data_IF_315389569304
#
_entry.id   IF_315389569304
#
_cell.length_a   1.000
_cell.length_b   1.000
_cell.length_c   1.000
_cell.angle_alpha   90.00
_cell.angle_beta   90.00
_cell.angle_gamma   90.00
#
_symmetry.space_group_name_H-M   'P 1'
#
loop_
_entity.id
_entity.type
_entity.pdbx_description
1 polymer ?
#
# COMPACT_ATOMS: atom_id res chain seq x y z
N UNK A 1 16.19 -25.13 -11.80
CA UNK A 1 16.81 -25.53 -10.07
C UNK A 1 18.24 -25.12 -10.44
N UNK A 2 18.56 -23.96 -11.05
CA UNK A 2 20.13 -23.91 -11.41
C UNK A 2 20.13 -22.31 -11.32
N UNK A 3 19.12 -21.34 -10.87
CA UNK A 3 19.51 -20.05 -11.29
C UNK A 3 19.54 -19.56 -9.71
N UNK A 4 19.48 -20.08 -8.77
CA UNK A 4 19.34 -19.85 -7.12
C UNK A 4 20.83 -19.42 -6.60
N UNK A 5 21.93 -20.26 -7.04
CA UNK A 5 22.90 -20.19 -6.85
C UNK A 5 23.92 -18.77 -6.82
N UNK A 6 23.57 -17.74 -7.36
CA UNK A 6 24.70 -16.58 -7.98
C UNK A 6 23.86 -15.32 -7.04
N UNK A 7 22.80 -15.15 -6.48
CA UNK A 7 22.08 -14.05 -6.15
C UNK A 7 22.29 -13.89 -4.32
N UNK A 8 22.75 -14.99 -3.78
CA UNK A 8 23.08 -15.06 -2.60
C UNK A 8 24.16 -15.33 -1.88
N UNK A 9 25.02 -14.48 -1.46
CA UNK A 9 26.43 -15.17 -0.47
C UNK A 9 26.43 -15.18 0.70
N UNK A 10 25.85 -16.59 1.26
CA UNK A 10 25.81 -17.36 2.52
C UNK A 10 24.09 -17.49 2.35
N UNK A 11 23.86 -18.34 3.37
CA UNK A 11 22.26 -19.08 3.54
C UNK A 11 21.44 -17.79 3.19
N UNK A 12 20.06 -17.74 3.38
CA UNK A 12 19.06 -16.57 3.11
C UNK A 12 18.55 -16.43 4.32
N UNK A 13 18.02 -15.20 4.81
CA UNK A 13 17.76 -14.97 6.42
C UNK A 13 16.63 -15.75 6.67
N UNK A 14 15.66 -15.24 5.36
CA UNK A 14 14.49 -15.98 5.76
C UNK A 14 13.82 -15.91 4.24
N UNK A 15 12.81 -16.76 4.07
CA UNK A 15 11.91 -17.23 2.78
C UNK A 15 10.60 -16.39 2.77
N UNK A 16 10.46 -15.48 2.15
CA UNK A 16 9.41 -14.37 1.81
C UNK A 16 8.47 -14.45 0.64
N UNK A 17 7.36 -14.55 0.93
CA UNK A 17 6.26 -14.82 -0.16
C UNK A 17 5.34 -13.42 -0.26
N UNK A 18 5.89 -12.59 -1.76
CA UNK A 18 4.96 -10.92 -1.53
C UNK A 18 3.99 -11.42 -2.62
N UNK A 19 3.12 -11.21 -2.40
CA UNK A 19 1.52 -10.90 -3.26
C UNK A 19 1.53 -9.77 -3.96
N UNK A 20 1.05 -9.32 -5.62
CA UNK A 20 0.53 -7.94 -5.88
C UNK A 20 1.94 -7.43 -5.92
N UNK A 21 3.19 -8.27 -6.21
CA UNK A 21 4.75 -7.40 -6.70
C UNK A 21 4.83 -6.48 -7.66
N UNK A 22 3.26 -6.51 -8.91
CA UNK A 22 3.37 -5.47 -10.16
C UNK A 22 2.53 -4.76 -9.44
N UNK A 23 2.37 -3.85 -8.36
CA UNK A 23 1.93 -3.03 -7.86
C UNK A 23 2.99 -2.12 -7.05
N UNK A 24 2.56 -0.95 -6.12
CA UNK A 24 3.57 0.53 -6.14
C UNK A 24 4.38 -0.32 -4.52
N UNK A 25 3.54 -1.30 -3.65
CA UNK A 25 4.51 -1.76 -2.24
C UNK A 25 4.72 -2.90 -2.71
N UNK A 26 4.39 -3.70 -3.45
CA UNK A 26 4.87 -5.45 -3.81
C UNK A 26 6.07 -5.14 -4.32
N UNK A 27 5.94 -4.25 -5.34
CA UNK A 27 7.30 -3.52 -6.25
C UNK A 27 8.80 -3.69 -4.92
N UNK A 28 8.56 -2.52 -4.42
CA UNK A 28 9.42 -2.05 -3.26
C UNK A 28 9.79 -3.05 -2.21
N UNK A 29 8.91 -3.96 -1.89
CA UNK A 29 9.04 -4.95 -1.16
C UNK A 29 9.75 -5.88 -1.20
N UNK A 30 10.07 -6.32 -2.82
CA UNK A 30 10.71 -7.10 -3.42
C UNK A 30 11.98 -6.93 -3.29
N UNK A 31 12.29 -5.50 -3.66
CA UNK A 31 13.44 -4.71 -3.60
C UNK A 31 14.36 -4.57 -2.68
N UNK A 32 13.69 -4.08 -1.34
CA UNK A 32 14.31 -4.20 -0.05
C UNK A 32 14.60 -5.51 0.37
N UNK A 33 13.75 -6.56 0.56
CA UNK A 33 14.21 -7.75 0.45
C UNK A 33 15.54 -8.67 -0.38
N UNK A 34 15.37 -7.90 -1.45
CA UNK A 34 16.49 -8.58 -2.21
C UNK A 34 17.86 -7.35 -1.60
N UNK A 35 17.70 -6.09 -0.97
CA UNK A 35 19.06 -5.53 -0.63
C UNK A 35 19.68 -5.88 0.51
N UNK A 36 18.40 -7.16 1.34
CA UNK A 36 19.15 -7.22 2.84
C UNK A 36 18.94 -8.44 2.74
N UNK A 37 19.36 -9.05 1.53
CA UNK A 37 19.71 -10.53 1.52
C UNK A 37 18.61 -11.69 2.15
N UNK A 38 17.42 -11.14 1.72
CA UNK A 38 16.11 -12.40 1.92
C UNK A 38 16.04 -13.07 0.65
N UNK A 39 15.39 -14.56 0.53
CA UNK A 39 14.78 -14.94 -0.41
C UNK A 39 13.41 -14.55 -0.88
N UNK A 40 13.25 -13.38 -1.60
CA UNK A 40 12.01 -13.27 -2.09
C UNK A 40 11.52 -13.35 -3.10
N UNK A 41 10.32 -14.54 -3.05
CA UNK A 41 9.03 -14.66 -4.42
C UNK A 41 8.00 -14.27 -4.43
N UNK A 42 8.19 -13.20 -5.90
CA UNK A 42 6.85 -12.50 -6.02
C UNK A 42 6.03 -13.05 -6.84
N UNK A 43 4.71 -12.68 -6.27
CA UNK A 43 3.24 -13.20 -7.13
C UNK A 43 2.67 -12.18 -7.66
N UNK A 44 1.86 -12.42 -8.95
CA UNK A 44 0.47 -11.37 -9.38
C UNK A 44 -0.20 -12.25 -10.30
N UNK A 45 -1.08 -11.79 -10.57
CA UNK A 45 -1.74 -12.56 -11.28
C UNK A 45 -1.68 -12.61 -12.90
N UNK A 46 -1.03 -11.90 -13.51
CA UNK A 46 -0.10 -12.02 -14.64
C UNK A 46 1.00 -13.41 -14.82
N UNK A 47 1.09 -13.90 -16.29
CA UNK A 47 1.60 -14.80 -16.38
C UNK A 47 3.37 -14.95 -16.14
N UNK A 48 4.03 -13.50 -16.01
CA UNK A 48 4.93 -13.35 -15.71
C UNK A 48 5.17 -11.81 -14.78
N UNK A 49 5.76 -11.37 -14.40
CA UNK A 49 5.79 -10.00 -13.91
C UNK A 49 5.90 -8.79 -15.14
N UNK A 50 4.44 -8.02 -14.38
CA UNK A 50 4.12 -6.91 -15.26
C UNK A 50 4.08 -5.83 -14.87
N UNK A 51 4.61 -5.06 -13.64
CA UNK A 51 4.95 -3.79 -13.02
C UNK A 51 6.42 -3.18 -14.10
N UNK A 52 6.80 -2.07 -13.40
CA UNK A 52 8.14 -1.51 -14.19
C UNK A 52 9.20 -2.27 -14.65
N UNK A 53 9.36 -2.42 -15.84
CA UNK A 53 10.69 -3.02 -16.24
C UNK A 53 12.56 -1.91 -16.17
N UNK A 54 12.36 -1.84 -14.82
CA UNK A 54 13.46 -0.33 -14.05
C UNK A 54 14.82 -1.11 -13.73
N UNK A 55 14.96 -2.60 -14.03
CA UNK A 55 16.28 -2.81 -14.04
C UNK A 55 16.52 -3.08 -12.30
N UNK A 56 15.50 -3.42 -11.57
CA UNK A 56 15.63 -3.58 -10.34
C UNK A 56 15.60 -4.59 -9.90
N UNK A 57 15.67 -5.54 -8.12
CA UNK A 57 15.78 -6.66 -8.25
C UNK A 57 14.53 -7.51 -8.25
N UNK A 58 13.32 -7.00 -8.23
CA UNK A 58 11.78 -7.08 -8.59
C UNK A 58 11.73 -8.06 -10.36
N UNK A 59 12.28 -7.25 -10.66
CA UNK A 59 12.39 -8.13 -12.17
C UNK A 59 13.18 -9.09 -12.62
N UNK A 60 14.19 -9.42 -11.82
CA UNK A 60 14.89 -10.62 -11.75
C UNK A 60 14.42 -11.81 -10.60
N UNK A 61 14.07 -11.50 -9.81
CA UNK A 61 13.98 -12.54 -8.75
C UNK A 61 12.82 -13.26 -9.14
N UNK A 62 12.97 -14.81 -8.37
CA UNK A 62 11.54 -15.74 -8.57
C UNK A 62 10.48 -15.25 -8.49
N UNK A 63 9.64 -15.63 -9.75
CA UNK A 63 8.22 -15.35 -9.47
C UNK A 63 7.25 -16.11 -9.92
N UNK A 64 6.15 -16.55 -9.11
CA UNK A 64 4.58 -17.03 -9.59
C UNK A 64 3.42 -16.71 -10.10
N UNK A 65 3.27 -17.35 -10.97
CA UNK A 65 1.83 -16.64 -11.77
C UNK A 65 0.76 -17.16 -11.04
N UNK A 66 0.15 -16.60 -10.00
CA UNK A 66 -1.43 -16.90 -8.93
C UNK A 66 -2.31 -16.13 -8.88
N UNK A 67 -3.47 -16.77 -9.32
CA UNK A 67 -4.65 -16.38 -8.80
C UNK A 67 -4.94 -16.27 -7.26
N UNK A 68 -4.83 -15.28 -6.40
CA UNK A 68 -5.10 -15.66 -5.03
C UNK A 68 -7.15 -15.79 -4.85
N UNK A 69 -7.34 -15.92 -5.41
CA UNK A 69 -9.20 -16.36 -5.45
C UNK A 69 -9.18 -17.98 -5.76
N UNK A 70 -7.92 -18.11 -6.49
CA UNK A 70 -8.08 -19.84 -6.71
C UNK A 70 -7.30 -20.52 -5.41
N UNK A 71 -7.81 -20.98 -4.64
CA UNK A 71 -8.02 -21.52 -3.06
C UNK A 71 -7.07 -22.73 -3.17
N UNK A 72 -7.27 -23.67 -4.32
CA UNK A 72 -6.53 -24.81 -4.22
C UNK A 72 -5.62 -24.40 -4.91
N UNK A 73 -4.99 -23.39 -5.72
CA UNK A 73 -4.03 -23.08 -6.14
C UNK A 73 -2.56 -22.17 -5.27
N UNK A 74 -3.80 -21.34 -4.23
CA UNK A 74 -3.30 -20.86 -3.47
C UNK A 74 -2.10 -21.75 -2.48
N UNK A 75 -3.35 -22.50 -1.92
CA UNK A 75 -2.73 -23.60 -1.23
C UNK A 75 -1.99 -24.28 -1.09
N UNK A 76 -1.74 -24.99 -2.71
CA UNK A 76 -0.54 -25.75 -3.09
C UNK A 76 1.11 -24.94 -3.09
N UNK A 77 0.36 -23.98 -3.87
CA UNK A 77 1.90 -22.53 -3.91
C UNK A 77 2.27 -22.50 -2.78
N UNK A 78 1.68 -22.13 -1.69
CA UNK A 78 2.52 -22.10 -0.30
C UNK A 78 2.82 -22.95 0.14
N UNK A 79 2.17 -24.13 0.44
CA UNK A 79 2.81 -25.33 0.57
C UNK A 79 3.96 -25.80 0.36
N UNK A 80 4.38 -26.17 -1.27
CA UNK A 80 5.41 -26.32 -2.10
C UNK A 80 6.39 -25.58 -1.41
N UNK A 81 6.15 -23.93 -1.33
CA UNK A 81 7.30 -23.14 -1.47
C UNK A 81 7.60 -23.23 0.09
N UNK A 82 6.66 -23.44 0.85
CA UNK A 82 7.28 -23.29 2.47
C UNK A 82 7.94 -21.79 2.76
N UNK A 83 7.22 -20.72 2.76
CA UNK A 83 7.98 -19.21 3.29
C UNK A 83 7.55 -19.17 4.51
N UNK A 84 8.70 -18.53 4.84
CA UNK A 84 8.55 -18.46 6.28
C UNK A 84 7.32 -17.20 6.77
N UNK A 85 7.62 -16.04 6.11
CA UNK A 85 6.47 -14.95 6.08
C UNK A 85 5.84 -14.81 4.04
N UNK A 86 4.50 -14.40 4.58
CA UNK A 86 3.51 -13.92 3.16
C UNK A 86 3.25 -12.68 3.36
N UNK A 87 4.22 -11.41 2.95
CA UNK A 87 3.96 -10.31 2.42
C UNK A 87 2.27 -9.59 1.70
N UNK A 88 1.37 -9.82 2.09
CA UNK A 88 0.35 -9.91 1.32
C UNK A 88 0.39 -8.16 0.74
N UNK A 89 0.21 -7.98 -0.61
CA UNK A 89 0.18 -6.35 -1.07
C UNK A 89 -0.82 -6.49 -2.15
N UNK A 90 -1.80 -7.61 -2.56
CA UNK A 90 -2.42 -7.91 -3.60
C UNK A 90 -3.89 -7.56 -3.11
N UNK A 91 -4.64 -6.83 -3.76
CA UNK A 91 -5.92 -6.55 -3.84
C UNK A 91 -6.33 -5.57 -4.60
N UNK A 92 -7.82 -5.24 -4.47
CA UNK A 92 -8.60 -4.23 -5.47
C UNK A 92 -8.34 -2.84 -4.51
N UNK A 93 -7.71 -2.15 -5.72
CA UNK A 93 -7.68 -0.60 -5.05
C UNK A 93 -8.45 0.27 -5.84
N UNK A 94 -9.43 0.01 -6.78
CA UNK A 94 -9.75 0.96 -7.33
C UNK A 94 -11.19 0.84 -6.41
N UNK A 95 -11.23 2.26 -6.10
CA UNK A 95 -12.41 2.84 -5.20
C UNK A 95 -13.55 2.71 -5.28
N UNK A 96 -13.47 3.90 -6.38
CA UNK A 96 -14.84 4.10 -6.88
C UNK A 96 -15.59 2.97 -8.28
N UNK A 97 -14.62 2.19 -8.64
CA UNK A 97 -15.04 1.07 -9.50
C UNK A 97 -15.65 -0.09 -8.94
N UNK A 98 -15.36 -0.13 -7.84
CA UNK A 98 -15.71 -1.16 -6.77
C UNK A 98 -17.26 -1.14 -6.23
N UNK A 99 -17.87 0.35 -6.46
CA UNK A 99 -19.01 0.36 -6.35
C UNK A 99 -20.34 0.20 -7.13
N UNK A 100 -19.67 -0.12 -8.49
CA UNK A 100 -20.19 -1.00 -9.53
C UNK A 100 -20.83 -2.69 -9.36
N UNK A 101 -21.86 -2.27 -9.33
CA UNK A 101 -22.91 -3.76 -8.98
C UNK A 101 -22.29 -4.62 -9.36
N UNK A 102 -21.73 -4.92 -11.01
CA UNK A 102 -20.90 -5.91 -11.75
C UNK A 102 -19.43 -6.47 -11.02
N UNK A 103 -18.72 -5.32 -10.46
CA UNK A 103 -17.70 -5.64 -9.57
C UNK A 103 -17.55 -5.87 -8.40
N UNK A 104 -18.66 -5.56 -7.61
CA UNK A 104 -19.16 -5.97 -5.80
C UNK A 104 -18.50 -6.99 -5.32
N UNK A 105 -19.09 -8.59 -6.30
CA UNK A 105 -18.46 -9.38 -5.97
C UNK A 105 -17.29 -9.91 -6.73
N UNK A 106 -16.45 -9.63 -7.66
CA UNK A 106 -15.12 -9.19 -7.77
C UNK A 106 -13.87 -9.05 -6.62
N UNK A 107 -14.49 -7.94 -6.40
CA UNK A 107 -13.80 -6.96 -5.63
C UNK A 107 -13.94 -7.58 -4.01
N UNK A 108 -15.16 -8.42 -3.15
CA UNK A 108 -14.89 -9.42 -2.63
C UNK A 108 -13.91 -10.68 -2.32
N UNK A 109 -14.37 -10.75 -3.75
CA UNK A 109 -13.16 -12.41 -4.05
C UNK A 109 -11.91 -12.00 -3.94
N UNK A 110 -11.30 -10.89 -4.22
CA UNK A 110 -10.04 -10.39 -4.26
C UNK A 110 -9.64 -9.83 -2.59
N UNK A 111 -10.40 -9.35 -2.36
CA UNK A 111 -10.01 -8.30 -0.64
C UNK A 111 -10.15 -9.45 0.41
N UNK A 112 -11.56 -10.32 0.47
CA UNK A 112 -11.76 -11.20 1.69
C UNK A 112 -11.14 -12.40 1.30
N UNK A 113 -12.18 -12.57 0.05
CA UNK A 113 -11.81 -14.29 -0.04
C UNK A 113 -10.49 -14.81 -0.22
N UNK A 114 -9.48 -14.01 -1.22
CA UNK A 114 -8.67 -14.08 -1.55
C UNK A 114 -7.42 -13.71 -0.69
N UNK A 115 -7.58 -12.64 0.32
CA UNK A 115 -6.97 -13.03 1.87
C UNK A 115 -7.59 -13.64 2.60
N UNK A 116 -8.27 -14.82 2.98
CA UNK A 116 -8.95 -16.13 3.73
C UNK A 116 -7.94 -16.95 2.90
N UNK A 117 -7.92 -17.34 1.49
CA UNK A 117 -6.81 -18.37 1.42
C UNK A 117 -5.66 -18.02 1.56
N UNK A 118 -4.90 -17.33 1.48
CA UNK A 118 -3.77 -16.77 1.93
C UNK A 118 -3.33 -16.99 3.19
N UNK A 119 -4.48 -16.96 4.30
CA UNK A 119 -4.47 -16.67 5.75
C UNK A 119 -4.64 -18.22 5.48
N UNK A 120 -5.41 -18.71 5.58
CA UNK A 120 -5.64 -20.40 5.44
C UNK A 120 -4.04 -21.46 4.99
N UNK A 121 -3.44 -21.15 4.30
CA UNK A 121 -2.31 -22.04 3.63
C UNK A 121 -1.50 -21.32 4.48
N UNK A 122 -1.09 -20.02 4.88
CA UNK A 122 -0.17 -19.57 5.81
C UNK A 122 -0.49 -20.46 7.70
N UNK A 123 -1.88 -20.42 7.89
CA UNK A 123 -1.71 -21.42 9.13
C UNK A 123 -1.80 -22.99 9.39
N UNK A 124 -1.71 -23.23 8.03
CA UNK A 124 -1.08 -25.00 7.33
C UNK A 124 0.29 -25.21 7.59
N UNK A 125 1.34 -24.19 7.30
CA UNK A 125 2.65 -23.91 7.12
C UNK A 125 3.21 -23.69 8.83
N UNK A 126 2.34 -22.81 8.92
CA UNK A 126 3.01 -21.78 10.38
C UNK A 126 3.99 -20.31 9.94
N UNK A 127 3.18 -20.32 9.08
CA UNK A 127 3.77 -19.31 8.75
C UNK A 127 3.82 -18.22 9.30
N UNK A 128 3.92 -16.78 9.48
CA UNK A 128 3.72 -15.42 9.33
C UNK A 128 3.14 -14.42 8.46
N UNK A 129 1.95 -13.54 8.31
CA UNK A 129 1.52 -13.03 7.57
C UNK A 129 1.64 -11.46 8.11
N UNK A 130 1.85 -10.62 7.11
CA UNK A 130 1.26 -9.11 7.01
C UNK A 130 0.82 -9.06 5.85
N UNK A 131 -0.23 -8.53 6.36
CA UNK A 131 -1.74 -7.94 5.43
C UNK A 131 -1.65 -6.34 5.23
N UNK A 132 -1.83 -5.60 4.38
CA UNK A 132 -1.86 -4.19 4.18
C UNK A 132 -3.15 -4.12 4.19
N UNK A 133 -3.78 -3.19 4.72
CA UNK A 133 -5.13 -2.41 5.44
C UNK A 133 -5.07 -1.11 5.27
N UNK A 134 -6.39 -0.57 5.11
CA UNK A 134 -6.53 0.85 5.12
C UNK A 134 -7.45 1.36 6.52
N UNK A 135 -7.18 2.15 6.15
CA UNK A 135 -8.29 4.11 7.01
C UNK A 135 -9.26 4.17 6.87
N UNK A 136 -9.94 3.28 5.43
CA UNK A 136 -11.23 3.28 5.15
C UNK A 136 -12.29 2.36 5.51
N UNK A 137 -11.43 1.18 6.51
CA UNK A 137 -12.51 0.40 7.59
C UNK A 137 -13.03 0.83 8.60
N UNK A 138 -12.89 2.27 8.64
CA UNK A 138 -13.71 3.39 9.60
C UNK A 138 -14.66 4.10 9.45
N UNK A 139 -15.14 4.80 10.37
CA UNK A 139 -16.78 5.53 9.39
C UNK A 139 -15.68 7.53 8.87
N UNK A 140 -14.71 7.47 9.04
CA UNK A 140 -13.84 8.88 8.27
C UNK A 140 -14.77 10.17 9.50
N UNK A 141 -15.16 9.97 10.57
CA UNK A 141 -16.01 10.57 11.21
C UNK A 141 -14.92 11.43 11.99
N UNK A 142 -15.26 12.77 12.17
CA UNK A 142 -14.38 13.21 13.64
C UNK A 142 -12.98 13.69 13.34
N UNK A 143 -12.42 14.45 13.88
CA UNK A 143 -11.02 14.89 13.62
C UNK A 143 -10.09 14.09 14.93
N UNK A 144 -10.35 13.44 15.75
CA UNK A 144 -9.19 12.55 16.52
C UNK A 144 -8.21 11.14 16.00
N UNK A 145 -7.24 11.01 15.66
CA UNK A 145 -6.57 10.15 14.89
C UNK A 145 -6.68 8.42 15.55
N UNK A 146 -7.36 7.79 14.45
CA UNK A 146 -8.05 6.50 15.21
C UNK A 146 -6.64 5.70 15.28
N UNK A 147 -6.69 4.75 16.33
CA UNK A 147 -6.17 4.21 17.16
C UNK A 147 -5.86 3.15 16.43
N UNK A 148 -4.57 2.14 16.63
CA UNK A 148 -4.09 0.73 15.54
C UNK A 148 -5.20 -0.38 16.31
N UNK A 149 -5.55 -0.21 17.28
CA UNK A 149 -6.09 -1.18 18.17
C UNK A 149 -7.74 -1.10 18.37
N UNK A 150 -8.18 0.15 17.62
CA UNK A 150 -9.74 0.81 17.76
C UNK A 150 -10.25 -0.55 16.56
N UNK A 151 -11.91 -0.97 16.95
CA UNK A 151 -12.50 -1.78 16.76
C UNK A 151 -13.80 -1.27 16.27
N UNK A 152 -13.94 0.18 16.16
CA UNK A 152 -15.19 0.74 16.01
C UNK A 152 -15.32 0.77 14.21
N UNK A 153 -15.14 -0.09 13.89
CA UNK A 153 -15.56 -0.33 12.26
C UNK A 153 -17.19 0.06 11.90
N UNK A 154 -16.80 0.74 10.83
CA UNK A 154 -18.03 1.45 9.79
C UNK A 154 -17.87 1.92 8.58
N UNK A 155 -17.32 1.08 7.44
CA UNK A 155 -16.59 1.44 6.54
C UNK A 155 -17.91 2.03 5.82
N UNK A 156 -17.40 2.66 4.79
CA UNK A 156 -18.31 3.73 3.85
C UNK A 156 -18.49 3.33 3.01
N UNK A 157 -18.02 2.54 2.45
CA UNK A 157 -18.32 1.87 0.93
C UNK A 157 -17.26 0.25 0.85
N UNK A 158 -17.22 0.28 -0.60
CA UNK A 158 -17.52 -1.91 -0.68
C UNK A 158 -16.23 -2.05 -0.76
N UNK A 159 -15.04 -1.13 -1.21
CA UNK A 159 -13.81 -1.18 -0.60
C UNK A 159 -13.13 -1.44 0.86
N UNK A 160 -13.90 -0.12 1.18
CA UNK A 160 -13.31 -0.51 3.01
C UNK A 160 -14.04 -1.70 3.53
N UNK A 161 -15.32 -1.93 2.79
CA UNK A 161 -16.17 -2.95 3.59
C UNK A 161 -15.02 -4.12 3.29
N UNK A 162 -14.64 -4.62 2.25
CA UNK A 162 -13.97 -5.67 1.93
C UNK A 162 -12.31 -5.93 2.40
N UNK A 163 -11.73 -5.05 2.66
CA UNK A 163 -10.77 -4.30 3.11
C UNK A 163 -10.82 -5.18 4.63
N UNK A 164 -11.99 -4.64 5.38
CA UNK A 164 -11.87 -4.93 6.65
C UNK A 164 -12.29 -6.26 6.69
N UNK A 165 -12.70 -7.01 5.81
CA UNK A 165 -13.66 -8.41 5.76
C UNK A 165 -12.27 -9.16 5.74
N UNK A 166 -11.12 -9.18 4.96
CA UNK A 166 -9.85 -9.03 4.98
C UNK A 166 -9.00 -9.24 6.45
N UNK A 167 -9.05 -7.95 7.55
CA UNK A 167 -8.40 -8.04 8.38
C UNK A 167 -9.21 -9.29 9.19
N UNK A 168 -10.63 -8.72 9.26
CA UNK A 168 -11.20 -9.84 9.99
C UNK A 168 -11.28 -11.42 9.43
N UNK A 169 -10.77 -11.93 8.54
CA UNK A 169 -10.02 -13.22 7.36
C UNK A 169 -8.67 -13.58 8.41
N UNK A 170 -7.73 -12.33 8.50
CA UNK A 170 -6.06 -12.81 8.87
C UNK A 170 -6.29 -12.79 10.70
N UNK A 171 -6.73 -12.20 11.53
CA UNK A 171 -6.81 -12.20 12.99
C UNK A 171 -7.68 -13.16 13.35
N UNK A 172 -9.01 -13.89 12.68
CA UNK A 172 -9.55 -14.95 13.13
C UNK A 172 -8.94 -16.16 12.20
N UNK A 173 -7.94 -16.18 11.83
CA UNK A 173 -7.22 -17.36 11.22
C UNK A 173 -6.23 -17.55 11.99
N UNK A 174 -4.96 -16.44 12.08
CA UNK A 174 -3.82 -16.46 12.19
C UNK A 174 -3.30 -15.87 13.86
N UNK A 175 -2.85 -16.56 14.49
CA UNK A 175 -1.64 -15.95 15.72
C UNK A 175 -0.55 -14.86 15.24
N UNK A 176 0.21 -15.09 13.87
CA UNK A 176 1.76 -14.72 13.95
C UNK A 176 1.34 -13.97 12.61
N UNK A 177 0.84 -12.52 12.73
CA UNK A 177 0.06 -11.68 11.87
C UNK A 177 0.57 -10.09 12.69
N UNK A 178 0.77 -9.40 11.36
CA UNK A 178 0.67 -7.98 11.31
C UNK A 178 -0.45 -7.21 10.33
N UNK A 179 -1.04 -6.46 11.06
CA UNK A 179 -2.51 -5.72 9.89
C UNK A 179 -1.96 -4.50 10.01
N UNK A 180 -1.34 -3.78 8.59
CA UNK A 180 -1.19 -3.03 8.53
C UNK A 180 -1.40 -1.67 7.68
N UNK A 181 -2.68 -0.99 8.68
CA UNK A 181 -3.31 0.19 8.13
C UNK A 181 -2.41 1.69 7.66
N UNK A 182 -3.03 1.53 6.13
CA UNK A 182 -2.06 2.96 5.57
C UNK A 182 -3.38 3.76 4.84
N UNK A 183 -2.97 4.68 4.55
CA UNK A 183 -3.58 5.92 3.77
C UNK A 183 -2.84 6.48 2.95
N UNK A 184 -3.52 7.09 1.55
CA UNK A 184 -2.57 7.93 0.59
C UNK A 184 -1.38 7.60 0.01
N UNK A 185 -1.55 6.21 -0.55
CA UNK A 185 -0.60 5.32 -0.89
C UNK A 185 0.15 5.81 -2.55
N UNK A 186 1.26 6.12 -2.45
CA UNK A 186 2.31 7.01 -3.48
C UNK A 186 3.86 5.70 -3.88
N UNK A 187 3.81 5.49 -4.73
CA UNK A 187 4.91 4.23 -5.18
C UNK A 187 5.64 4.62 -6.78
N UNK A 188 7.26 5.06 -7.21
CA UNK A 188 7.20 4.73 -8.54
C UNK A 188 6.64 3.97 -9.52
N UNK A 189 6.17 2.81 -8.87
CA UNK A 189 5.35 1.91 -9.39
C UNK A 189 4.28 2.14 -9.91
N UNK A 190 3.35 2.02 -11.18
CA UNK A 190 2.19 2.05 -11.13
C UNK A 190 1.13 3.33 -11.09
N UNK A 191 0.34 3.70 -11.20
CA UNK A 191 -0.80 5.08 -10.64
C UNK A 191 -0.61 5.70 -9.34
N UNK A 192 -0.40 6.61 -9.06
CA UNK A 192 -0.70 7.45 -7.74
C UNK A 192 -1.91 8.52 -8.20
N UNK A 193 -1.73 9.49 -6.93
CA UNK A 193 -2.48 10.77 -6.95
C UNK A 193 -1.32 11.61 -7.57
N UNK A 194 -0.25 11.68 -7.03
CA UNK A 194 1.01 12.89 -7.61
C UNK A 194 1.27 12.45 -8.77
N UNK A 195 0.83 11.27 -9.55
CA UNK A 195 1.52 11.35 -11.17
C UNK A 195 0.14 12.42 -11.71
N UNK A 196 -0.88 11.90 -11.32
CA UNK A 196 -2.00 12.42 -11.96
C UNK A 196 -2.40 14.12 -11.31
N UNK A 197 -1.36 14.63 -10.32
CA UNK A 197 -1.24 16.01 -10.24
C UNK A 197 -1.06 16.66 -11.42
N UNK A 198 0.37 16.08 -11.10
CA UNK A 198 1.26 16.31 -11.87
C UNK A 198 1.15 16.45 -13.82
N UNK A 199 0.60 15.80 -13.88
CA UNK A 199 0.28 15.17 -15.48
C UNK A 199 -1.06 16.33 -15.84
N UNK A 200 -2.25 16.43 -14.99
CA UNK A 200 -3.73 17.53 -14.69
C UNK A 200 -2.83 18.93 -15.15
N UNK A 201 -1.69 19.14 -14.55
CA UNK A 201 -0.89 20.40 -13.90
C UNK A 201 -0.39 20.98 -15.17
N UNK A 202 0.10 20.07 -15.88
CA UNK A 202 0.93 20.15 -17.25
C UNK A 202 -0.29 20.87 -18.22
N UNK A 203 -1.31 20.50 -18.54
CA UNK A 203 -2.26 20.97 -19.30
C UNK A 203 -3.55 21.89 -18.89
N UNK A 204 -3.49 22.31 -17.61
CA UNK A 204 -4.62 23.03 -16.75
C UNK A 204 -4.01 24.18 -16.47
N UNK A 205 -4.75 25.23 -16.38
CA UNK A 205 -3.88 26.54 -15.66
C UNK A 205 -4.82 26.95 -14.13
N UNK A 206 -6.35 26.02 -13.72
CA UNK A 206 -6.71 26.36 -12.65
C UNK A 206 -6.82 24.66 -12.47
N UNK A 207 -6.79 24.01 -11.14
CA UNK A 207 -7.22 22.72 -10.74
C UNK A 207 -8.20 22.98 -9.42
N UNK A 208 -9.08 22.57 -9.31
CA UNK A 208 -10.19 22.70 -7.90
C UNK A 208 -9.39 21.38 -7.11
N UNK A 209 -8.90 21.09 -5.72
CA UNK A 209 -9.24 19.97 -5.17
C UNK A 209 -9.23 19.57 -3.71
N UNK A 210 -9.81 18.91 -3.39
CA UNK A 210 -10.83 18.88 -2.36
C UNK A 210 -9.57 18.92 -0.62
N UNK A 211 -10.07 19.85 0.13
CA UNK A 211 -9.52 20.52 1.25
C UNK A 211 -10.32 19.80 2.81
N UNK A 212 -10.94 19.17 2.43
CA UNK A 212 -12.26 18.73 3.90
C UNK A 212 -11.56 17.23 4.38
N UNK A 213 -10.94 16.62 3.24
CA UNK A 213 -10.31 15.33 3.66
C UNK A 213 -9.25 15.41 4.08
N UNK A 214 -9.15 14.95 5.32
CA UNK A 214 -7.53 14.87 6.01
C UNK A 214 -6.72 13.46 6.39
N UNK A 215 -5.63 13.73 6.15
CA UNK A 215 -4.64 12.51 6.07
C UNK A 215 -3.42 12.67 6.30
N UNK A 216 -2.75 11.71 5.89
CA UNK A 216 -0.67 11.66 5.60
C UNK A 216 -0.51 10.66 4.41
N UNK A 217 0.18 11.07 3.37
CA UNK A 217 0.31 10.10 2.60
C UNK A 217 1.42 9.37 2.86
N UNK A 218 1.73 8.13 2.18
CA UNK A 218 2.55 6.77 3.06
C UNK A 218 3.33 6.72 1.59
N UNK A 219 4.96 6.70 1.58
CA UNK A 219 5.48 6.38 0.48
C UNK A 219 5.58 5.11 0.53
N UNK A 220 5.37 4.14 -0.55
CA UNK A 220 5.85 2.50 -0.41
C UNK A 220 7.13 2.19 -0.42
N UNK A 221 8.21 3.00 -0.71
CA UNK A 221 9.05 2.67 -0.64
C UNK A 221 9.77 2.85 1.15
N UNK A 222 9.52 4.21 1.94
CA UNK A 222 9.38 4.03 3.43
C UNK A 222 8.80 3.23 4.44
N UNK A 223 7.33 2.42 3.97
CA UNK A 223 6.73 1.49 4.15
C UNK A 223 7.23 0.19 3.69
N UNK A 224 7.95 -0.37 2.66
CA UNK A 224 8.76 -1.30 2.53
C UNK A 224 9.69 -2.07 3.58
N UNK A 225 10.23 -0.90 3.76
CA UNK A 225 11.49 -0.74 4.89
C UNK A 225 11.06 -1.30 6.19
N UNK A 226 9.77 -0.60 6.68
CA UNK A 226 9.41 -1.16 8.10
C UNK A 226 8.96 -2.35 8.22
N UNK A 227 8.61 -2.77 6.82
CA UNK A 227 7.14 -4.34 6.72
C UNK A 227 8.39 -5.11 7.04
N UNK A 228 9.70 -5.00 6.29
CA UNK A 228 10.72 -5.99 6.28
C UNK A 228 11.43 -5.77 7.61
N UNK A 229 11.10 -4.74 8.51
CA UNK A 229 11.95 -4.90 10.58
C UNK A 229 10.65 -5.49 11.14
N UNK A 230 9.52 -5.47 10.50
CA UNK A 230 8.55 -5.97 11.01
C UNK A 230 8.16 -7.47 11.16
N UNK A 231 8.91 -8.17 10.04
CA UNK A 231 8.64 -9.70 9.99
C UNK A 231 9.74 -10.52 10.31
N UNK A 232 11.28 -9.30 10.73
CA UNK A 232 12.35 -10.00 11.85
C UNK A 232 11.94 -10.08 13.31
N UNK A 233 10.50 -9.81 13.48
CA UNK A 233 10.28 -9.62 14.90
C UNK A 233 8.73 -10.76 15.31
N UNK A 234 8.54 -10.62 16.56
CA UNK A 234 7.53 -11.55 16.74
C UNK A 234 6.08 -10.06 17.36
N UNK A 235 6.51 -8.57 17.07
CA UNK A 235 5.37 -8.27 17.69
C UNK A 235 3.61 -7.91 17.28
N UNK A 236 3.42 -8.99 16.70
CA UNK A 236 2.35 -9.10 16.38
C UNK A 236 1.10 -8.40 16.24
N UNK A 237 0.09 -7.86 15.47
CA UNK A 237 -1.17 -7.15 15.81
C UNK A 237 -1.26 -5.98 14.92
N UNK A 238 -2.16 -5.11 15.16
CA UNK A 238 -2.41 -4.24 14.53
C UNK A 238 -1.63 -2.89 14.58
N UNK A 239 -1.51 -2.46 13.20
CA UNK A 239 -0.34 -0.87 13.25
C UNK A 239 -0.76 -0.25 12.06
N UNK A 240 -0.86 1.26 12.52
CA UNK A 240 -0.92 1.91 11.26
C UNK A 240 0.15 2.73 11.19
N UNK A 241 0.25 2.95 9.83
CA UNK A 241 2.17 2.84 8.91
C UNK A 241 2.02 4.00 8.21
N UNK A 242 1.92 5.47 8.15
CA UNK A 242 2.35 6.47 7.34
C UNK A 242 3.35 7.39 7.49
N UNK A 243 3.78 8.36 6.36
CA UNK A 243 4.63 9.17 6.68
C UNK A 243 4.38 9.92 7.95
N UNK A 244 5.36 10.32 8.13
CA UNK A 244 5.46 11.36 9.58
C UNK A 244 5.36 12.92 8.42
N UNK A 245 5.10 13.96 9.96
CA UNK A 245 5.34 15.42 9.00
C UNK A 245 3.81 16.00 9.10
N UNK A 246 2.93 15.50 10.00
CA UNK A 246 1.40 16.02 10.70
C UNK A 246 0.38 15.82 9.08
N UNK A 247 -0.71 15.63 9.76
CA UNK A 247 -2.20 15.57 8.72
C UNK A 247 -2.60 16.67 8.05
N UNK A 248 -2.94 16.58 6.77
CA UNK A 248 -3.12 17.78 5.46
C UNK A 248 -4.14 17.32 4.40
N UNK A 249 -4.56 18.25 3.93
CA UNK A 249 -5.54 17.77 2.71
C UNK A 249 -5.07 17.23 1.72
N UNK A 250 -5.74 16.83 0.69
CA UNK A 250 -5.29 16.67 -0.55
C UNK A 250 -4.94 18.16 -1.56
N UNK A 251 -5.58 19.15 -0.82
CA UNK A 251 -5.25 20.33 -1.15
C UNK A 251 -3.90 20.85 -0.89
N UNK A 252 -3.55 20.66 0.23
CA UNK A 252 -2.55 20.97 0.61
C UNK A 252 -1.23 20.61 0.34
N UNK A 253 -1.80 18.39 0.09
CA UNK A 253 -0.32 17.68 -0.59
C UNK A 253 -0.19 18.30 -1.96
N UNK A 254 -1.37 18.80 -2.93
CA UNK A 254 -1.20 18.94 -4.05
C UNK A 254 -0.17 20.19 -4.41
N UNK A 255 -1.01 21.17 -3.51
CA UNK A 255 0.39 22.79 -3.37
C UNK A 255 1.83 22.46 -2.88
N UNK A 256 1.89 21.36 -2.13
CA UNK A 256 3.51 20.84 -1.67
C UNK A 256 4.07 20.05 -3.24
N UNK A 257 3.18 19.08 -3.62
CA UNK A 257 3.77 18.56 -5.11
C UNK A 257 4.14 19.47 -5.74
N UNK A 258 3.53 20.62 -6.15
CA UNK A 258 3.86 21.67 -7.57
C UNK A 258 4.71 22.62 -7.06
N UNK A 259 4.98 22.92 -5.40
CA UNK A 259 5.94 23.66 -5.22
C UNK A 259 7.47 22.43 -5.16
N UNK A 260 7.31 21.69 -4.64
CA UNK A 260 8.51 21.27 -4.79
C UNK A 260 8.91 20.69 -6.11
N UNK A 261 7.79 20.91 -7.05
CA UNK A 261 8.24 20.60 -8.85
C UNK A 261 8.80 21.57 -9.57
N UNK A 262 8.61 22.39 -8.64
CA UNK A 262 9.12 23.69 -9.74
C UNK A 262 10.78 23.66 -8.80
N UNK A 263 10.75 23.35 -7.35
CA UNK A 263 12.10 23.44 -7.08
C UNK A 263 13.27 22.45 -7.43
N UNK A 264 12.69 21.28 -8.77
CA UNK A 264 13.21 20.82 -9.57
C UNK A 264 13.67 21.39 -10.91
N UNK A 265 12.87 22.44 -11.09
CA UNK A 265 13.04 23.30 -12.33
C UNK A 265 11.76 22.88 -13.26
N UNK A 266 11.15 22.50 -13.28
CA UNK A 266 9.82 22.27 -13.24
C UNK A 266 8.77 23.34 -13.14
N UNK A 267 9.13 24.69 -13.93
CA UNK A 267 8.40 25.89 -14.01
C UNK A 267 6.76 25.90 -14.43
N UNK A 268 6.44 24.61 -15.06
CA UNK A 268 5.07 24.65 -15.57
C UNK A 268 4.28 24.44 -14.42
N UNK A 269 4.85 24.44 -13.36
CA UNK A 269 3.84 23.89 -12.02
C UNK A 269 3.55 25.66 -11.04
N UNK A 270 4.70 26.69 -11.40
CA UNK A 270 4.74 27.84 -10.96
C UNK A 270 3.10 28.41 -10.32
N UNK A 271 3.04 29.29 -9.64
CA UNK A 271 1.20 29.37 -8.74
C UNK A 271 1.41 30.76 -9.89
N UNK A 272 2.39 31.70 -10.52
CA UNK A 272 1.99 32.19 -11.94
C UNK A 272 1.35 31.47 -13.24
N UNK A 273 1.27 30.48 -13.35
CA UNK A 273 1.23 29.56 -14.46
C UNK A 273 -0.43 28.84 -14.23
N UNK A 274 -0.05 28.09 -12.39
CA UNK A 274 -1.31 27.25 -12.39
C UNK A 274 -2.06 27.34 -11.02
N UNK A 275 -3.15 28.02 -11.03
CA UNK A 275 -3.95 27.82 -9.53
C UNK A 275 -4.38 26.62 -9.25
N UNK A 276 -4.35 26.68 -8.26
CA UNK A 276 -5.09 25.52 -6.98
C UNK A 276 -6.05 26.05 -5.93
N UNK A 277 -7.10 25.88 -6.60
CA UNK A 277 -8.46 26.19 -5.57
C UNK A 277 -8.95 25.08 -4.49
N UNK A 278 -9.24 25.29 -3.25
CA UNK A 278 -9.76 24.75 -2.51
C UNK A 278 -11.38 24.44 -2.61
N UNK A 279 -11.96 22.91 -2.63
CA UNK A 279 -12.87 22.63 -2.46
C UNK A 279 -13.26 22.18 -1.45
N UNK A 280 -14.71 21.83 -0.92
CA UNK A 280 -15.18 20.87 -0.08
C UNK A 280 -15.13 19.37 -1.40
N UNK A 281 -15.25 18.84 -0.40
CA UNK A 281 -16.23 16.73 -0.85
C UNK A 281 -17.39 17.28 -1.62
N UNK A 282 -18.07 17.81 -0.97
CA UNK A 282 -19.53 18.26 -1.55
C UNK A 282 -19.46 19.07 -2.79
N UNK A 283 -18.70 19.96 -3.02
CA UNK A 283 -18.87 20.80 -4.02
C UNK A 283 -18.12 20.28 -5.13
N UNK A 284 -17.10 19.54 -4.99
CA UNK A 284 -16.28 18.45 -5.72
C UNK A 284 -17.17 17.38 -6.35
N UNK A 285 -17.66 16.74 -5.95
CA UNK A 285 -19.37 15.91 -6.33
C UNK A 285 -19.10 14.81 -7.14
N UNK A 286 -17.79 14.44 -7.69
CA UNK A 286 -17.53 13.27 -8.74
C UNK A 286 -17.12 12.12 -8.51
N UNK A 287 -17.09 12.29 -7.30
CA UNK A 287 -16.77 10.36 -6.56
C UNK A 287 -17.99 9.64 -6.04
N UNK A 288 -17.93 8.24 -6.83
CA UNK A 288 -18.95 7.62 -6.66
C UNK A 288 -19.08 6.80 -5.24
N UNK A 289 -17.56 6.43 -5.00
CA UNK A 289 -17.90 6.08 -3.63
C UNK A 289 -17.66 7.01 -2.53
N UNK A 290 -18.10 7.19 -1.44
CA UNK A 290 -17.90 7.45 -0.03
C UNK A 290 -16.17 7.74 0.45
N UNK A 291 -15.71 8.54 0.32
CA UNK A 291 -14.51 9.28 1.24
C UNK A 291 -14.45 9.47 2.42
N UNK A 292 -13.81 9.11 2.77
CA UNK A 292 -13.47 9.22 4.88
C UNK A 292 -13.19 11.09 4.71
N UNK A 293 -13.80 11.77 5.60
CA UNK A 293 -13.09 13.26 5.97
C UNK A 293 -11.95 13.09 6.82
N UNK A 294 -11.93 11.64 7.85
CA UNK A 294 -11.17 11.34 8.74
C UNK A 294 -10.16 10.08 8.62
N UNK A 295 -8.93 10.61 7.99
CA UNK A 295 -8.19 9.56 7.53
C UNK A 295 -6.66 9.39 8.48
N UNK A 296 -6.74 10.44 9.76
CA UNK A 296 -6.15 10.50 10.51
C UNK A 296 -5.55 9.05 11.15
N UNK A 297 -4.35 8.56 10.82
CA UNK A 297 -3.91 7.80 11.97
C UNK A 297 -3.04 7.77 13.18
N UNK A 298 -3.14 7.05 14.28
CA UNK A 298 -2.18 7.51 15.59
C UNK A 298 -1.21 6.13 14.92
N UNK A 299 0.19 6.31 14.89
CA UNK A 299 1.13 5.47 14.67
C UNK A 299 2.15 5.22 15.74
N UNK A 300 1.50 6.00 16.84
CA UNK A 300 2.68 5.79 18.30
C UNK A 300 3.02 4.59 18.95
N UNK A 301 1.92 3.38 18.75
CA UNK A 301 2.15 1.72 18.54
C UNK A 301 3.62 1.61 17.81
N UNK A 302 4.36 2.00 16.96
CA UNK A 302 5.16 1.83 16.20
C UNK A 302 6.54 1.74 16.96
N UNK A 303 6.34 3.37 17.55
CA UNK A 303 7.65 3.50 18.43
C UNK A 303 7.64 2.91 19.50
N UNK A 304 6.04 2.68 20.60
CA UNK A 304 5.92 1.92 21.33
C UNK A 304 6.84 0.54 21.47
N UNK A 305 6.63 0.02 20.15
CA UNK A 305 7.28 -1.30 19.93
C UNK A 305 8.95 -1.24 19.36
N UNK A 306 9.49 -0.46 19.50
CA UNK A 306 10.49 -0.34 19.09
C UNK A 306 11.16 -0.29 17.99
N UNK A 307 9.75 -0.02 16.85
CA UNK A 307 9.91 0.42 15.32
C UNK A 307 10.17 1.95 14.97
N UNK A 308 10.80 2.00 14.31
CA UNK A 308 11.26 3.64 13.49
C UNK A 308 9.99 4.23 12.84
N UNK A 309 9.57 5.26 13.35
CA UNK A 309 8.75 6.08 12.27
C UNK A 309 9.25 6.43 10.80
N UNK A 310 8.11 6.39 9.72
CA UNK A 310 8.60 6.72 8.88
C UNK A 310 9.46 8.02 8.67
N UNK A 311 9.84 7.91 7.77
CA UNK A 311 10.44 9.76 7.42
C UNK A 311 9.23 10.90 7.42
N UNK A 312 9.46 12.23 7.35
CA UNK A 312 8.11 12.86 6.82
C UNK A 312 7.61 13.33 5.48
N UNK A 313 6.48 13.20 5.30
CA UNK A 313 5.79 13.31 3.78
C UNK A 313 6.56 13.83 2.75
N UNK A 314 6.80 15.20 3.21
CA UNK A 314 7.17 16.00 2.51
C UNK A 314 8.87 15.81 2.44
N UNK A 315 9.67 15.11 2.47
CA UNK A 315 10.96 14.03 2.11
C UNK A 315 11.00 13.20 1.44
N UNK A 316 9.81 12.30 1.70
CA UNK A 316 9.27 11.85 1.38
C UNK A 316 9.02 11.84 -0.54
N UNK A 317 8.10 13.40 -0.08
CA UNK A 317 7.48 13.26 -1.81
C UNK A 317 9.34 13.81 -2.52
N UNK A 318 10.02 14.45 -1.76
CA UNK A 318 10.95 15.15 -2.34
C UNK A 318 11.88 13.70 -3.23
N UNK A 319 12.29 13.16 -2.72
CA UNK A 319 12.69 11.45 -2.88
C UNK A 319 12.18 10.96 -4.24
N UNK A 320 10.52 10.99 -3.85
CA UNK A 320 9.73 10.81 -5.05
C UNK A 320 9.89 10.97 -6.61
N UNK A 321 9.97 12.28 -6.14
CA UNK A 321 9.69 13.30 -7.42
C UNK A 321 10.81 13.26 -7.62
N UNK A 322 12.31 13.55 -7.12
CA UNK A 322 13.85 13.15 -7.67
C UNK A 322 14.01 11.54 -8.73
N UNK A 323 12.84 10.39 -8.19
CA UNK A 323 13.13 9.25 -9.04
C UNK A 323 12.04 9.09 -10.26
N UNK A 324 10.77 10.11 -10.42
CA UNK A 324 10.27 10.02 -11.31
C UNK A 324 10.13 10.78 -12.33
N UNK A 325 10.54 10.47 -13.46
CA UNK A 325 9.67 11.21 -14.78
C UNK A 325 8.47 11.68 -14.83
N UNK A 326 8.53 13.01 -15.22
CA UNK A 326 7.27 14.04 -15.27
C UNK A 326 7.23 15.42 -16.20
#
# INVERSE_FOLDING_TARGET
MRVYEYLYKGDPKMKVFVTGVAGQLGHDVMNDLAARGYEGIGTDIAPQYSGADDGTAVTKMPYVSLDITDRDAVEKTITELKPDVVVHCAAWTAVDLAEDDDKKAKVHAINADGTQNIADACKKIDAKMVYISTDYVFDGQGTTPWQPDCKDYAPLNVYGQTKLDGELAVANTLEKYFIVRIAWVFGVNGKNFIKTMLNVGKTHDKLTVVSDQIGTPTYTLDLSRLLVDMIETDKYGYYHATNEGGYISWYDFTKEIFKQAVELGHTEYSEDRLTVAPVTTAEYGVSKAARPFNSRLDKSKLVENGFKPLPTWQDALHRYLQEIEF
#
